data_IF_034595702496
#
_entry.id   IF_034595702496
#
_cell.length_a   1.000
_cell.length_b   1.000
_cell.length_c   1.000
_cell.angle_alpha   90.00
_cell.angle_beta   90.00
_cell.angle_gamma   90.00
#
_symmetry.space_group_name_H-M   'P 1'
#
loop_
_entity.id
_entity.type
_entity.pdbx_description
1 polymer ?
#
# COMPACT_ATOMS: atom_id res chain seq x y z
N UNK A 1 -1.18 -18.29 5.81
CA UNK A 1 -2.62 -18.22 4.36
C UNK A 1 -2.89 -16.43 4.80
N UNK A 2 -2.20 -15.59 4.05
CA UNK A 2 -2.69 -14.03 4.75
C UNK A 2 -3.57 -13.82 3.78
N UNK A 3 -4.44 -13.13 4.93
CA UNK A 3 -5.55 -12.43 4.45
C UNK A 3 -5.74 -11.02 4.66
N UNK A 4 -4.67 -10.54 3.85
CA UNK A 4 -5.07 -9.04 4.00
C UNK A 4 -6.20 -8.52 3.01
N UNK A 5 -7.64 -7.77 3.92
CA UNK A 5 -8.20 -7.20 3.63
C UNK A 5 -7.61 -6.03 3.16
N UNK A 6 -7.75 -5.93 1.79
CA UNK A 6 -7.32 -4.78 0.99
C UNK A 6 -8.93 -4.84 1.11
N UNK A 7 -9.29 -3.47 1.26
CA UNK A 7 -10.68 -2.46 1.02
C UNK A 7 -10.69 -2.78 -0.48
N UNK A 8 -11.96 -3.28 -1.00
CA UNK A 8 -11.88 -3.68 -2.11
C UNK A 8 -12.12 -2.58 -3.40
N UNK A 9 -10.87 -2.27 -4.03
CA UNK A 9 -11.03 -1.07 -4.65
C UNK A 9 -12.10 -1.77 -5.72
N UNK A 10 -13.59 -2.10 -5.86
CA UNK A 10 -14.32 -2.31 -6.42
C UNK A 10 -14.49 -0.96 -7.67
N UNK A 11 -13.83 -0.31 -7.50
CA UNK A 11 -13.44 0.50 -9.34
C UNK A 11 -11.84 0.83 -9.40
N UNK A 12 -11.18 -0.17 -10.28
CA UNK A 12 -10.27 -0.10 -10.75
C UNK A 12 -10.34 1.17 -11.57
N UNK A 13 -9.69 2.14 -10.90
CA UNK A 13 -9.71 3.83 -11.43
C UNK A 13 -9.89 3.79 -12.94
N UNK A 14 -11.25 3.97 -13.27
CA UNK A 14 -11.34 3.56 -14.82
C UNK A 14 -10.42 5.27 -15.76
N UNK A 15 -9.27 4.95 -16.14
CA UNK A 15 -8.36 5.45 -16.90
C UNK A 15 -8.81 4.74 -17.95
N UNK A 16 -9.89 5.24 -18.53
CA UNK A 16 -10.00 5.28 -20.20
C UNK A 16 -9.06 5.23 -21.28
N UNK A 17 -8.34 3.81 -21.68
CA UNK A 17 -8.03 3.64 -22.99
C UNK A 17 -6.28 2.95 -22.80
N UNK A 18 -5.83 2.93 -21.62
CA UNK A 18 -4.50 2.68 -21.71
C UNK A 18 -3.47 1.83 -20.40
N UNK A 19 -4.34 0.85 -19.86
CA UNK A 19 -3.90 0.07 -19.11
C UNK A 19 -4.31 -1.07 -19.19
N UNK A 20 -3.39 -2.19 -18.76
CA UNK A 20 -3.21 -3.25 -19.04
C UNK A 20 -3.32 -4.39 -17.84
N UNK A 21 -4.50 -5.10 -17.62
CA UNK A 21 -4.52 -5.89 -16.26
C UNK A 21 -3.20 -7.07 -16.71
N UNK A 22 -2.51 -7.42 -15.55
CA UNK A 22 -1.42 -8.24 -15.47
C UNK A 22 -1.44 -9.18 -14.35
N UNK A 23 -1.17 -10.41 -14.39
CA UNK A 23 -0.67 -11.35 -13.12
C UNK A 23 0.74 -11.66 -13.12
N UNK A 24 1.22 -11.42 -11.85
CA UNK A 24 2.85 -12.34 -11.47
C UNK A 24 2.61 -12.52 -10.00
N UNK A 25 2.63 -13.84 -10.07
CA UNK A 25 2.90 -14.76 -8.86
C UNK A 25 1.35 -14.87 -8.23
N UNK A 26 0.62 -14.55 -8.69
CA UNK A 26 -0.98 -14.63 -8.09
C UNK A 26 -1.33 -13.47 -7.86
N UNK A 27 -0.36 -12.40 -7.80
CA UNK A 27 -0.88 -10.92 -7.88
C UNK A 27 -1.27 -10.40 -8.92
N UNK A 28 -2.44 -9.42 -9.15
CA UNK A 28 -2.94 -9.00 -10.21
C UNK A 28 -2.58 -7.25 -10.11
N UNK A 29 -2.02 -6.64 -11.68
CA UNK A 29 -1.66 -5.72 -11.60
C UNK A 29 -2.17 -4.53 -13.12
N UNK A 30 -1.82 -3.28 -12.63
CA UNK A 30 -2.30 -2.79 -13.96
C UNK A 30 -0.85 -2.07 -14.41
N UNK A 31 -0.32 -1.95 -15.91
CA UNK A 31 0.62 -1.31 -16.72
C UNK A 31 0.05 -0.04 -16.46
N UNK A 32 0.41 1.18 -16.20
CA UNK A 32 0.20 2.48 -17.08
C UNK A 32 0.81 2.84 -17.94
N UNK A 33 0.56 3.44 -19.28
CA UNK A 33 1.69 3.83 -20.05
C UNK A 33 1.92 5.75 -19.74
N UNK A 34 0.43 6.14 -19.21
CA UNK A 34 0.39 7.70 -19.45
C UNK A 34 -0.46 7.83 -18.20
N UNK A 35 -0.50 9.05 -17.91
CA UNK A 35 -0.98 10.11 -16.73
C UNK A 35 -2.34 9.79 -17.18
N UNK A 36 -3.17 10.37 -15.91
CA UNK A 36 -4.78 10.97 -16.20
C UNK A 36 -5.14 12.18 -17.52
N UNK A 37 -4.44 12.70 -18.24
CA UNK A 37 -4.33 13.77 -18.39
C UNK A 37 -3.94 13.15 -20.07
N UNK A 38 -3.17 11.98 -20.16
CA UNK A 38 -2.60 11.60 -21.67
C UNK A 38 -1.25 11.94 -21.89
N UNK A 39 -0.50 12.33 -20.57
CA UNK A 39 1.04 12.65 -20.47
C UNK A 39 2.43 11.90 -20.38
N UNK A 40 3.40 11.60 -20.70
CA UNK A 40 4.33 10.44 -20.09
C UNK A 40 4.38 10.76 -18.41
N UNK A 41 4.31 10.02 -17.66
CA UNK A 41 4.95 10.10 -16.71
C UNK A 41 6.77 10.59 -15.81
N UNK A 42 6.27 11.77 -15.15
CA UNK A 42 7.29 11.97 -14.69
C UNK A 42 8.41 11.07 -13.32
N UNK A 43 9.16 10.91 -13.67
CA UNK A 43 10.01 9.57 -12.85
C UNK A 43 10.27 10.66 -11.41
N UNK A 44 10.80 11.66 -11.56
CA UNK A 44 10.91 13.10 -10.36
C UNK A 44 9.73 13.27 -9.90
N UNK A 45 8.98 13.69 -10.86
CA UNK A 45 7.23 14.05 -9.79
C UNK A 45 6.62 12.90 -9.17
N UNK A 46 6.92 11.58 -9.55
CA UNK A 46 5.91 10.29 -9.02
C UNK A 46 7.37 10.52 -7.83
N UNK A 47 8.50 10.17 -7.44
CA UNK A 47 9.23 10.21 -6.22
C UNK A 47 8.98 11.25 -5.63
N UNK A 48 8.80 12.40 -5.46
CA UNK A 48 8.58 13.13 -4.67
C UNK A 48 6.87 13.41 -4.21
N UNK A 49 5.96 12.46 -4.92
CA UNK A 49 4.58 11.95 -4.51
C UNK A 49 5.09 10.89 -3.48
N UNK A 50 5.59 9.80 -4.09
CA UNK A 50 5.99 9.13 -2.66
C UNK A 50 6.38 9.43 -1.31
N UNK A 51 7.89 10.17 -2.02
CA UNK A 51 8.15 10.92 -0.28
C UNK A 51 7.13 11.27 0.33
N UNK A 52 5.94 11.75 -0.17
CA UNK A 52 4.85 12.53 0.65
C UNK A 52 4.20 11.61 1.15
N UNK A 53 3.84 10.35 0.75
CA UNK A 53 3.30 9.13 1.18
C UNK A 53 3.73 8.67 2.69
N UNK A 54 2.76 8.35 3.50
CA UNK A 54 2.62 7.37 4.88
C UNK A 54 1.70 6.43 5.05
N UNK A 55 1.93 5.19 5.44
CA UNK A 55 0.78 4.44 5.27
C UNK A 55 1.14 4.08 6.89
N UNK A 56 -0.56 3.43 7.23
CA UNK A 56 -0.70 2.77 8.56
C UNK A 56 -1.31 1.28 7.97
N UNK A 57 -0.63 0.75 8.93
CA UNK A 57 -0.31 -1.06 8.93
C UNK A 57 -0.44 -1.07 10.12
N UNK A 58 -2.05 -1.46 10.17
CA UNK A 58 -2.72 -2.30 10.94
C UNK A 58 -2.35 -3.57 11.34
N UNK A 59 -2.13 -4.12 12.96
CA UNK A 59 -1.40 -5.60 13.29
C UNK A 59 -2.35 -6.21 13.84
N UNK A 60 -2.88 -7.07 14.10
CA UNK A 60 -3.87 -7.78 14.92
C UNK A 60 -2.67 -8.84 15.82
N UNK A 61 -2.75 -8.55 17.31
CA UNK A 61 -2.13 -9.19 18.25
C UNK A 61 -3.02 -9.99 19.25
N UNK A 62 -2.44 -11.32 19.60
CA UNK A 62 -2.92 -11.88 21.04
C UNK A 62 -1.82 -11.50 21.88
N UNK A 63 -2.36 -11.15 23.17
CA UNK A 63 -1.67 -10.72 24.08
C UNK A 63 -2.23 -11.76 25.58
N UNK A 64 -2.15 -12.87 25.93
CA UNK A 64 -2.36 -13.95 26.76
C UNK A 64 -4.01 -14.33 25.79
N UNK A 65 -4.88 -13.78 26.40
CA UNK A 65 -6.36 -14.22 26.21
C UNK A 65 -7.12 -12.83 25.48
N UNK A 66 -6.70 -11.63 25.04
CA UNK A 66 -7.11 -10.61 24.83
C UNK A 66 -6.50 -10.50 23.15
N UNK A 67 -7.00 -9.72 22.00
CA UNK A 67 -6.50 -9.40 20.96
C UNK A 67 -6.54 -7.63 20.86
N UNK A 68 -5.58 -7.37 20.28
CA UNK A 68 -4.97 -5.68 20.42
C UNK A 68 -4.94 -5.22 18.99
N UNK A 69 -5.10 -4.51 18.38
CA UNK A 69 -5.00 -3.65 17.04
C UNK A 69 -3.69 -2.65 17.71
N UNK A 70 -2.81 -2.79 16.30
CA UNK A 70 -1.61 -2.41 17.05
C UNK A 70 -1.28 -1.45 15.33
N UNK A 71 -1.38 -0.21 15.58
CA UNK A 71 -1.25 0.60 13.89
C UNK A 71 0.13 1.85 14.17
N UNK A 72 0.71 0.63 12.74
CA UNK A 72 2.16 1.38 12.58
C UNK A 72 2.05 2.49 11.45
N UNK A 73 2.52 3.94 11.85
CA UNK A 73 2.89 5.00 10.91
C UNK A 73 4.14 4.60 10.27
N UNK A 74 3.69 4.25 9.00
CA UNK A 74 5.40 4.08 7.93
C UNK A 74 5.25 4.95 6.97
N UNK A 75 6.59 5.93 7.02
CA UNK A 75 6.69 6.63 5.87
C UNK A 75 7.22 5.79 4.52
N UNK A 76 7.08 5.99 3.56
CA UNK A 76 7.58 5.23 2.14
C UNK A 76 8.55 5.41 2.04
N UNK A 77 9.41 5.83 2.80
CA UNK A 77 10.77 5.56 2.47
C UNK A 77 11.39 4.42 3.39
N UNK A 78 10.53 3.91 4.47
CA UNK A 78 10.70 3.00 5.64
C UNK A 78 9.98 1.57 5.40
N UNK A 79 8.96 1.77 4.26
CA UNK A 79 8.21 0.85 3.83
C UNK A 79 8.94 -1.12 3.79
N UNK A 80 9.95 -1.22 3.31
CA UNK A 80 10.81 -2.22 2.59
C UNK A 80 11.28 -2.61 4.31
N UNK A 81 11.56 -2.04 4.57
CA UNK A 81 12.13 -1.78 6.47
C UNK A 81 11.52 -2.46 7.27
N UNK A 82 10.33 -2.13 7.35
CA UNK A 82 8.90 -2.87 8.17
C UNK A 82 8.48 -3.85 7.71
N UNK A 83 8.45 -3.98 6.12
CA UNK A 83 8.13 -5.19 5.55
C UNK A 83 8.87 -6.55 6.12
N UNK A 84 10.38 -5.84 6.26
CA UNK A 84 11.59 -7.09 6.27
C UNK A 84 11.44 -7.68 7.85
N UNK A 85 11.31 -6.60 9.10
CA UNK A 85 10.94 -6.64 9.72
C UNK A 85 10.19 -7.43 10.44
N UNK A 86 8.88 -7.14 9.43
CA UNK A 86 7.76 -8.11 9.69
C UNK A 86 8.12 -9.60 9.49
N UNK A 87 8.44 -9.69 8.45
CA UNK A 87 8.73 -11.24 7.96
C UNK A 87 10.16 -11.91 8.58
N UNK A 88 11.16 -10.62 9.62
CA UNK A 88 12.25 -11.42 9.74
C UNK A 88 11.62 -12.03 11.56
N UNK A 89 10.06 -11.47 11.60
CA UNK A 89 9.70 -12.10 13.06
C UNK A 89 9.70 -11.08 14.11
N UNK A 90 9.94 -9.81 14.06
CA UNK A 90 10.34 -8.57 14.84
C UNK A 90 8.97 -7.98 15.45
N UNK A 91 8.16 -8.06 14.42
CA UNK A 91 6.82 -7.70 14.59
C UNK A 91 5.73 -8.71 13.99
N UNK A 92 5.43 -9.49 15.34
CA UNK A 92 4.58 -10.14 15.36
C UNK A 92 2.79 -9.95 15.38
N UNK A 93 2.02 -10.86 14.65
CA UNK A 93 0.63 -10.52 14.39
C UNK A 93 0.20 -10.90 13.15
N UNK A 94 -1.20 -10.62 12.86
CA UNK A 94 -1.52 -10.53 11.47
C UNK A 94 -1.51 -9.38 10.77
N UNK A 95 -0.89 -8.79 9.84
CA UNK A 95 -1.03 -7.81 9.21
C UNK A 95 -2.89 -8.02 8.74
N UNK A 96 -3.65 -7.04 8.78
CA UNK A 96 -5.33 -7.06 8.68
C UNK A 96 -5.59 -6.19 7.64
N UNK A 97 -4.78 -4.63 7.71
CA UNK A 97 -4.90 -3.34 6.78
C UNK A 97 -3.86 -2.94 6.66
N UNK A 98 -3.90 -1.90 5.47
CA UNK A 98 -2.60 -1.14 5.14
C UNK A 98 -3.16 -0.13 4.22
N UNK A 99 -3.38 0.98 5.22
CA UNK A 99 -4.21 2.46 4.58
C UNK A 99 -2.81 2.96 3.90
N UNK A 100 -2.79 4.03 3.25
CA UNK A 100 -2.39 4.70 2.53
C UNK A 100 -2.67 6.22 2.77
N UNK A 101 -2.13 7.28 3.77
CA UNK A 101 -2.10 8.51 4.47
C UNK A 101 -1.58 9.52 3.66
N UNK A 102 -2.29 9.76 2.15
CA UNK A 102 -1.21 11.40 1.61
C UNK A 102 -1.42 12.30 2.55
N UNK A 103 -0.54 13.47 3.04
CA UNK A 103 -0.82 14.50 3.85
C UNK A 103 -1.82 15.50 3.09
N UNK A 104 -2.73 15.40 4.48
CA UNK A 104 -4.19 16.75 4.24
C UNK A 104 -3.99 17.72 3.51
N UNK A 105 -2.52 18.06 2.64
CA UNK A 105 -3.26 19.45 2.31
C UNK A 105 -2.57 19.51 1.05
N UNK A 106 -3.73 18.88 0.55
CA UNK A 106 -3.85 18.75 -1.16
C UNK A 106 -5.70 18.73 -1.12
N UNK A 107 -6.39 19.64 -0.55
CA UNK A 107 -7.22 20.06 -0.46
C UNK A 107 -7.40 21.87 -1.20
#
# INVERSE_FOLDING_TARGET
>A
MFNVYMNKITQFPNRKSNSILKSWEGFEYMKFKKDKNGNSFNTEHLRDYADKNKYVVSVLRQVGENSFLYDYYVKNSDIERFFKAYFDGKIEGEIIEIEKRAPENLA
#
